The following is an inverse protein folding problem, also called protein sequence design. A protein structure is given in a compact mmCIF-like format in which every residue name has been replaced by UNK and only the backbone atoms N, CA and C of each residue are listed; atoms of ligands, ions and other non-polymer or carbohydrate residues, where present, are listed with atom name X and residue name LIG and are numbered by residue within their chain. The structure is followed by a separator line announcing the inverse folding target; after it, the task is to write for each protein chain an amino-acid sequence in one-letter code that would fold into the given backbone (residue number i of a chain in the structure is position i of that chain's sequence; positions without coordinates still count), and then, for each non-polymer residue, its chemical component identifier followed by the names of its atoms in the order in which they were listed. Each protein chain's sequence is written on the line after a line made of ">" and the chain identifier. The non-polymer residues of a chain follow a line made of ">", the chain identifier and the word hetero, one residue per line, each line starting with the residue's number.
data_IF_044365497922
#
_entry.id   IF_044365497922
#
_cell.length_a   1.000
_cell.length_b   1.000
_cell.length_c   1.000
_cell.angle_alpha   90.00
_cell.angle_beta   90.00
_cell.angle_gamma   90.00
#
_symmetry.space_group_name_H-M   'P 1'
#
loop_
_entity.id
_entity.type
_entity.pdbx_description
1 polymer ?
#
# COMPACT_ATOMS: atom_id res chain seq x y z
N UNK A 1 -20.31 -17.22 16.74
CA UNK A 1 -20.68 -16.79 15.59
C UNK A 1 -19.43 -17.55 15.46
N UNK A 2 -19.74 -18.35 14.19
CA UNK A 2 -18.70 -18.83 13.14
C UNK A 2 -18.47 -17.76 12.01
N UNK A 3 -17.46 -17.56 11.98
CA UNK A 3 -17.46 -16.45 10.51
C UNK A 3 -17.24 -17.22 9.68
N UNK A 4 -17.27 -17.20 8.15
CA UNK A 4 -17.46 -18.34 7.03
C UNK A 4 -16.32 -17.71 6.59
N UNK A 5 -14.76 -18.60 6.52
CA UNK A 5 -13.32 -18.23 6.04
C UNK A 5 -13.24 -17.14 5.45
N UNK A 6 -13.18 -16.02 5.72
CA UNK A 6 -12.43 -14.95 5.34
C UNK A 6 -11.62 -15.04 4.51
N UNK A 7 -11.70 -14.33 2.93
CA UNK A 7 -11.05 -15.03 1.76
C UNK A 7 -10.03 -13.35 1.87
N UNK A 8 -8.74 -13.96 2.65
CA UNK A 8 -7.62 -12.87 2.15
C UNK A 8 -6.89 -13.72 2.01
N UNK A 9 -6.16 -12.86 0.80
CA UNK A 9 -4.79 -12.63 -0.24
C UNK A 9 -3.62 -11.93 0.04
N UNK A 10 -2.74 -12.58 0.68
CA UNK A 10 -1.47 -11.67 0.28
C UNK A 10 -0.55 -12.40 -0.99
N UNK A 11 0.06 -11.39 -1.23
CA UNK A 11 1.05 -11.50 -2.26
C UNK A 11 2.09 -12.04 -2.33
N UNK A 12 2.52 -11.53 -1.33
CA UNK A 12 4.18 -11.74 -1.22
C UNK A 12 4.04 -13.19 -0.59
N UNK A 13 3.07 -13.60 0.75
CA UNK A 13 2.98 -15.07 1.07
C UNK A 13 2.05 -16.07 0.80
N UNK A 14 2.44 -16.96 1.27
CA UNK A 14 1.36 -18.30 1.09
C UNK A 14 -0.30 -18.17 1.70
N UNK A 15 -1.29 -17.81 0.71
CA UNK A 15 -2.32 -17.26 1.09
C UNK A 15 -3.49 -18.45 0.54
N UNK A 16 -4.56 -17.59 0.97
CA UNK A 16 -5.34 -18.55 0.30
C UNK A 16 -5.53 -18.70 -1.14
N UNK A 17 -5.60 -19.58 -2.01
CA UNK A 17 -5.11 -19.92 -3.21
C UNK A 17 -6.35 -19.92 -4.06
N UNK A 18 -7.30 -19.56 -3.41
CA UNK A 18 -8.79 -19.86 -4.49
C UNK A 18 -9.02 -18.15 -4.31
N UNK A 19 -8.63 -16.92 -3.20
CA UNK A 19 -8.85 -16.15 -3.18
C UNK A 19 -7.89 -15.66 -4.45
N UNK A 20 -6.77 -15.95 -4.46
CA UNK A 20 -5.22 -15.58 -5.25
C UNK A 20 -5.81 -15.87 -6.65
N UNK A 21 -6.37 -16.91 -7.32
CA UNK A 21 -6.49 -17.07 -8.39
C UNK A 21 -8.07 -16.08 -9.15
N UNK A 22 -9.04 -15.96 -8.11
CA UNK A 22 -9.76 -15.10 -8.00
C UNK A 22 -9.61 -13.30 -8.04
N UNK A 23 -8.76 -12.94 -7.49
CA UNK A 23 -7.84 -11.98 -7.37
C UNK A 23 -7.31 -11.64 -8.94
N UNK A 24 -6.35 -12.54 -9.29
CA UNK A 24 -5.20 -12.72 -10.39
C UNK A 24 -6.18 -12.56 -11.91
N UNK A 25 -6.95 -13.50 -11.69
CA UNK A 25 -8.32 -13.60 -12.77
C UNK A 25 -8.83 -12.03 -12.81
N UNK A 26 -9.08 -11.67 -12.06
CA UNK A 26 -9.77 -10.28 -11.58
C UNK A 26 -9.21 -9.19 -12.63
N UNK A 27 -8.36 -8.73 -11.79
CA UNK A 27 -6.92 -8.26 -12.02
C UNK A 27 -6.13 -8.00 -13.90
N UNK A 28 -6.44 -9.10 -14.61
CA UNK A 28 -5.74 -9.28 -15.55
C UNK A 28 -6.97 -8.91 -16.73
N UNK A 29 -8.00 -8.80 -16.13
CA UNK A 29 -8.99 -8.06 -17.48
C UNK A 29 -8.49 -6.61 -17.39
N UNK A 30 -7.94 -6.07 -16.42
CA UNK A 30 -7.53 -4.77 -16.65
C UNK A 30 -6.15 -4.48 -16.80
N UNK A 31 -5.28 -5.13 -16.48
CA UNK A 31 -3.88 -4.76 -16.43
C UNK A 31 -3.31 -6.30 -17.20
N UNK A 32 -2.26 -5.59 -17.62
CA UNK A 32 -0.71 -6.74 -18.55
C UNK A 32 0.20 -6.80 -17.41
N UNK A 33 0.43 -8.30 -16.87
CA UNK A 33 0.89 -8.12 -15.77
C UNK A 33 1.54 -9.60 -15.97
N UNK A 34 3.04 -10.26 -15.13
CA UNK A 34 3.69 -11.27 -15.40
C UNK A 34 3.66 -11.37 -13.84
N UNK A 35 3.21 -12.59 -13.03
CA UNK A 35 3.49 -13.18 -11.87
C UNK A 35 4.77 -13.51 -11.77
N UNK A 36 5.81 -13.27 -10.91
CA UNK A 36 7.04 -13.96 -10.71
C UNK A 36 7.21 -14.46 -9.42
N UNK A 37 7.74 -15.23 -8.96
CA UNK A 37 8.09 -16.07 -7.70
C UNK A 37 9.16 -16.09 -7.17
N UNK A 38 9.88 -16.30 -5.96
CA UNK A 38 11.06 -16.60 -5.20
C UNK A 38 11.97 -15.28 -5.37
N UNK A 39 11.38 -14.14 -5.62
CA UNK A 39 12.19 -12.57 -5.74
C UNK A 39 12.59 -12.55 -4.46
N UNK A 40 13.84 -12.59 -4.69
CA UNK A 40 14.77 -11.98 -3.23
C UNK A 40 14.66 -10.29 -3.48
N UNK A 41 14.40 -9.69 -3.11
CA UNK A 41 14.35 -8.20 -2.48
C UNK A 41 14.44 -7.38 -1.24
N UNK A 42 15.73 -6.29 -1.31
CA UNK A 42 15.72 -6.06 -0.17
C UNK A 42 14.84 -4.18 -0.59
N UNK A 43 13.87 -4.08 0.54
CA UNK A 43 13.32 -2.94 0.77
C UNK A 43 13.91 -1.70 1.56
N UNK A 44 14.40 -0.18 1.24
CA UNK A 44 15.20 0.22 2.15
C UNK A 44 14.12 1.49 2.62
N UNK A 45 14.13 1.96 3.33
CA UNK A 45 13.27 3.31 4.19
C UNK A 45 14.50 4.29 3.38
N UNK A 46 13.80 5.23 3.68
CA UNK A 46 14.22 6.81 3.05
C UNK A 46 15.46 6.98 3.77
N UNK A 47 15.52 7.21 5.30
CA UNK A 47 17.29 7.09 6.30
C UNK A 47 17.93 6.04 5.92
N UNK A 48 17.94 5.13 4.53
CA UNK A 48 18.92 4.08 4.14
C UNK A 48 18.84 2.91 4.86
N UNK A 49 17.83 2.60 5.82
CA UNK A 49 18.16 1.56 7.03
C UNK A 49 17.28 0.40 5.65
N UNK A 50 17.54 -0.59 5.94
CA UNK A 50 16.88 -1.77 5.75
C UNK A 50 15.54 -2.49 6.55
N UNK A 51 14.36 -1.96 5.67
CA UNK A 51 13.07 -2.07 5.87
C UNK A 51 12.54 -3.14 6.01
N UNK A 52 12.72 -3.59 4.73
CA UNK A 52 12.32 -5.27 4.78
C UNK A 52 13.21 -6.19 3.97
N UNK A 53 13.51 -7.45 3.82
CA UNK A 53 14.35 -8.20 2.95
C UNK A 53 13.09 -9.85 3.11
N UNK A 54 12.59 -9.88 1.82
CA UNK A 54 11.88 -10.69 1.46
C UNK A 54 11.86 -11.63 0.36
N UNK A 55 12.04 -13.10 -0.16
CA UNK A 55 11.56 -13.78 -0.92
C UNK A 55 10.08 -14.33 -1.16
N UNK A 56 9.74 -14.12 -2.07
CA UNK A 56 8.56 -13.73 -2.08
C UNK A 56 7.81 -13.24 -3.65
N UNK A 57 6.56 -13.52 -3.87
CA UNK A 57 6.05 -13.16 -5.38
C UNK A 57 5.80 -11.55 -5.61
N UNK A 58 5.58 -11.51 -6.38
CA UNK A 58 5.46 -9.95 -7.04
C UNK A 58 4.86 -10.08 -8.77
N UNK A 59 4.17 -9.09 -8.88
CA UNK A 59 3.52 -8.64 -10.24
C UNK A 59 4.39 -7.79 -11.16
N UNK A 60 4.92 -8.58 -12.01
CA UNK A 60 5.66 -7.40 -13.10
C UNK A 60 4.55 -6.90 -14.28
N UNK A 61 4.44 -5.25 -14.17
CA UNK A 61 3.22 -4.98 -15.23
C UNK A 61 4.70 -5.03 -16.38
N UNK A 62 3.75 -4.51 -17.91
CA UNK A 62 4.58 -4.10 -19.04
C UNK A 62 5.53 -3.06 -19.08
N UNK A 63 5.02 -2.27 -18.21
CA UNK A 63 5.71 -0.39 -18.17
C UNK A 63 7.16 -0.68 -16.91
N UNK A 64 7.32 -1.91 -17.01
CA UNK A 64 8.84 -2.49 -15.93
C UNK A 64 8.17 -1.83 -14.28
N UNK A 65 6.66 -1.42 -14.24
CA UNK A 65 6.55 -1.07 -12.58
C UNK A 65 6.32 -2.97 -11.94
N UNK A 66 6.57 -2.72 -10.06
CA UNK A 66 6.27 -3.77 -9.81
C UNK A 66 5.19 -3.50 -8.63
N UNK A 67 4.59 -4.71 -8.63
CA UNK A 67 3.61 -4.52 -7.36
C UNK A 67 4.06 -5.58 -6.40
N UNK A 68 4.53 -5.30 -5.01
CA UNK A 68 5.79 -6.09 -4.45
C UNK A 68 5.36 -6.38 -3.38
N UNK A 69 3.85 -6.18 -2.98
CA UNK A 69 3.43 -6.59 -1.86
C UNK A 69 1.97 -6.15 -2.21
N UNK A 70 0.80 -7.12 -1.64
CA UNK A 70 -0.83 -6.31 -1.47
C UNK A 70 -1.11 -7.31 -0.70
N UNK A 71 -2.39 -7.10 0.08
CA UNK A 71 -3.31 -7.76 0.77
C UNK A 71 -4.91 -7.42 -0.14
N UNK A 72 -5.24 -8.67 -0.21
CA UNK A 72 -6.83 -7.92 -0.76
C UNK A 72 -7.55 -8.83 0.65
N UNK A 73 -8.74 -8.52 0.76
CA UNK A 73 -10.12 -9.16 1.90
C UNK A 73 -11.23 -8.82 0.97
N UNK A 74 -12.01 -9.78 1.07
CA UNK A 74 -13.02 -9.72 0.66
C UNK A 74 -13.69 -9.33 1.27
N UNK A 75 -14.19 -8.94 2.62
CA UNK A 75 -15.19 -8.99 3.56
C UNK A 75 -13.93 -8.16 4.39
N UNK A 76 -14.09 -6.35 4.32
CA UNK A 76 -13.29 -5.72 5.31
C UNK A 76 -14.88 -5.16 6.20
N UNK A 77 -13.78 -4.86 7.18
CA UNK A 77 -14.87 -4.16 8.26
C UNK A 77 -14.10 -2.47 8.34
N UNK A 78 -14.69 -1.46 9.09
CA UNK A 78 -14.07 -0.49 9.25
C UNK A 78 -13.37 -0.18 10.84
N UNK A 79 -12.27 0.48 10.32
CA UNK A 79 -11.79 0.66 11.98
C UNK A 79 -12.49 1.44 12.87
N UNK A 80 -13.30 2.61 13.30
CA UNK A 80 -14.35 3.39 13.49
C UNK A 80 -15.63 3.35 12.61
N UNK A 81 -16.56 3.62 13.45
CA UNK A 81 -17.91 4.39 12.69
C UNK A 81 -17.81 4.89 11.45
N UNK A 82 -18.22 4.35 10.43
CA UNK A 82 -18.53 5.60 9.08
C UNK A 82 -18.93 6.79 9.33
N UNK A 83 -20.18 6.82 10.47
CA UNK A 83 -20.28 8.47 10.77
C UNK A 83 -19.65 9.32 11.48
N UNK A 84 -19.00 8.86 12.28
CA UNK A 84 -17.55 9.59 12.80
C UNK A 84 -16.55 10.06 11.99
N UNK A 85 -16.27 9.08 10.82
CA UNK A 85 -15.23 9.27 9.43
C UNK A 85 -15.88 10.48 8.81
N UNK A 86 -16.96 10.32 8.35
CA UNK A 86 -17.56 11.44 7.42
C UNK A 86 -17.51 12.77 8.22
N UNK A 87 -18.43 12.64 9.68
CA UNK A 87 -18.33 13.79 10.59
C UNK A 87 -16.50 14.55 10.78
N UNK A 88 -15.60 14.06 10.53
CA UNK A 88 -14.47 14.64 10.49
C UNK A 88 -13.79 14.94 8.83
N UNK A 89 -14.80 14.92 8.16
CA UNK A 89 -14.50 15.34 6.65
C UNK A 89 -13.79 13.84 5.99
N UNK A 90 -13.38 12.74 6.60
CA UNK A 90 -13.11 11.47 6.23
C UNK A 90 -14.03 10.79 4.98
N UNK A 91 -13.29 10.21 3.40
CA UNK A 91 -14.10 9.13 3.17
C UNK A 91 -13.80 8.10 2.99
N UNK A 92 -12.82 7.46 3.30
CA UNK A 92 -12.32 6.08 3.13
C UNK A 92 -12.96 5.50 4.81
N UNK A 93 -13.99 4.43 4.54
CA UNK A 93 -15.00 3.72 5.39
C UNK A 93 -14.60 2.40 5.72
N UNK A 94 -13.93 1.70 4.51
CA UNK A 94 -13.39 0.34 4.60
C UNK A 94 -12.38 0.30 3.98
N UNK A 95 -11.51 -0.66 4.01
CA UNK A 95 -10.01 -0.56 3.62
C UNK A 95 -9.61 -2.42 2.96
N UNK A 96 -10.75 -2.37 1.97
CA UNK A 96 -9.88 -3.98 1.55
C UNK A 96 -9.14 -4.21 0.90
N UNK A 97 -8.38 -3.32 0.62
CA UNK A 97 -6.99 -3.22 -0.15
C UNK A 97 -5.68 -2.75 0.21
N UNK A 98 -4.66 -3.46 0.57
CA UNK A 98 -3.38 -2.58 0.75
C UNK A 98 -2.95 -3.15 -0.23
N UNK A 99 -1.31 -1.96 -0.93
CA UNK A 99 -0.83 -2.48 -2.31
C UNK A 99 0.18 -1.61 -1.66
N UNK A 100 1.48 -2.24 -2.07
CA UNK A 100 3.00 -1.88 -2.22
C UNK A 100 3.34 -1.70 -3.47
N UNK A 101 3.74 -0.93 -4.16
CA UNK A 101 4.89 -0.59 -5.70
C UNK A 101 5.62 0.10 -5.81
N UNK A 102 6.41 -0.77 -6.82
CA UNK A 102 7.93 -0.43 -6.95
C UNK A 102 7.77 0.02 -8.61
N UNK A 103 7.80 2.00 -8.49
CA UNK A 103 8.10 1.97 -9.88
C UNK A 103 9.45 1.73 -11.10
N UNK A 104 10.08 1.22 -10.35
CA UNK A 104 11.49 0.55 -10.43
C UNK A 104 11.93 -0.55 -11.08
N UNK A 105 10.68 -1.16 -10.50
CA UNK A 105 10.56 -2.90 -10.35
C UNK A 105 11.40 -3.34 -10.06
N UNK A 106 12.29 -4.54 -11.00
CA UNK A 106 13.52 -5.56 -10.80
C UNK A 106 14.93 -4.69 -10.82
N UNK A 107 14.81 -3.51 -11.25
CA UNK A 107 16.00 -2.47 -11.58
C UNK A 107 16.61 -2.03 -10.77
N UNK A 108 15.95 -1.69 -9.43
CA UNK A 108 16.33 -1.01 -8.55
C UNK A 108 16.71 0.46 -8.44
N UNK A 109 16.52 1.24 -7.54
CA UNK A 109 16.91 1.27 -6.47
C UNK A 109 15.90 0.58 -6.13
N UNK A 110 15.28 0.50 -4.70
CA UNK A 110 14.57 0.08 -3.99
C UNK A 110 14.06 0.60 -2.57
N UNK A 111 13.97 1.95 -2.48
CA UNK A 111 13.48 2.68 -1.69
C UNK A 111 12.60 3.29 -1.48
N UNK A 112 11.67 3.17 -0.29
CA UNK A 112 10.53 3.62 0.25
C UNK A 112 10.27 5.09 0.11
N UNK A 113 9.41 5.80 -0.65
CA UNK A 113 9.05 7.03 -0.31
C UNK A 113 9.54 7.58 -1.92
N UNK A 114 10.50 7.34 -2.40
CA UNK A 114 11.54 7.65 -3.99
C UNK A 114 11.05 6.93 -5.03
N UNK A 115 11.13 5.26 -4.58
CA UNK A 115 11.17 4.33 -5.70
C UNK A 115 9.30 3.73 -5.53
N UNK A 116 9.45 3.18 -4.46
CA UNK A 116 8.63 2.36 -3.52
C UNK A 116 7.10 3.20 -2.73
N UNK A 117 5.96 2.77 -2.96
CA UNK A 117 4.87 3.59 -2.67
C UNK A 117 4.17 2.76 -2.34
N UNK A 118 3.30 3.14 -1.00
CA UNK A 118 2.38 1.82 -0.32
C UNK A 118 1.05 3.12 -0.27
N UNK A 119 -0.46 2.30 -0.74
CA UNK A 119 -1.49 2.63 -1.05
C UNK A 119 -2.48 1.60 -0.34
N UNK A 120 -3.43 2.31 -0.06
CA UNK A 120 -4.85 1.78 0.78
C UNK A 120 -6.17 2.24 -0.45
N UNK A 121 -6.84 0.94 -0.96
CA UNK A 121 -7.74 1.06 -1.74
C UNK A 121 -9.42 1.03 -1.07
N UNK A 122 -10.09 1.93 -1.31
CA UNK A 122 -11.69 2.18 -0.30
C UNK A 122 -12.40 1.07 -0.87
N UNK A 123 -13.44 0.23 -0.29
CA UNK A 123 -14.54 -0.26 -0.62
C UNK A 123 -15.19 0.57 -1.86
N UNK A 124 -15.31 1.89 -1.88
CA UNK A 124 -15.49 2.54 -3.19
C UNK A 124 -14.47 2.70 -4.36
N UNK A 125 -13.50 2.18 -4.40
CA UNK A 125 -11.99 2.01 -5.45
C UNK A 125 -11.50 2.98 -5.51
N UNK A 126 -11.83 4.26 -4.29
CA UNK A 126 -10.93 5.34 -4.40
C UNK A 126 -9.37 4.66 -3.72
N UNK A 127 -8.31 5.32 -4.57
CA UNK A 127 -6.99 4.96 -3.76
C UNK A 127 -6.73 5.92 -2.39
N UNK A 128 -5.92 5.97 -1.77
CA UNK A 128 -5.72 6.94 -0.74
C UNK A 128 -4.08 6.39 -0.63
N UNK A 129 -3.32 7.61 -0.25
CA UNK A 129 -2.49 7.35 0.06
C UNK A 129 -1.93 6.49 1.67
N UNK A 130 -0.95 5.70 1.57
CA UNK A 130 -0.49 5.36 2.87
C UNK A 130 0.04 6.56 3.62
N UNK A 131 -0.08 6.81 5.04
CA UNK A 131 -0.10 7.79 6.04
C UNK A 131 -0.35 9.38 5.26
N UNK A 132 -1.53 9.03 4.32
CA UNK A 132 -1.92 10.39 3.82
C UNK A 132 -3.22 10.87 4.90
N UNK A 133 -4.03 12.10 4.78
CA UNK A 133 -5.07 12.66 5.64
C UNK A 133 -6.39 11.48 5.80
N UNK A 134 -6.72 11.36 4.56
CA UNK A 134 -7.77 10.09 4.32
C UNK A 134 -7.35 8.73 5.98
N UNK A 135 -6.65 8.41 5.53
CA UNK A 135 -5.93 7.06 6.25
C UNK A 135 -5.72 7.58 7.77
N UNK A 136 -5.31 8.57 8.32
CA UNK A 136 -5.25 9.08 9.32
C UNK A 136 -6.52 9.44 9.81
N UNK A 137 -7.71 10.17 9.15
CA UNK A 137 -9.01 10.05 10.45
C UNK A 137 -9.68 8.86 10.15
N UNK A 138 -9.47 7.72 8.83
CA UNK A 138 -10.02 6.82 9.03
C UNK A 138 -9.28 5.79 10.73
N UNK A 139 -8.23 5.70 10.81
CA UNK A 139 -7.96 5.89 12.22
C UNK A 139 -7.88 6.47 13.63
N UNK A 140 -8.27 7.59 13.35
CA UNK A 140 -8.37 8.34 14.61
C UNK A 140 -7.10 8.87 14.67
N UNK A 141 -5.91 9.09 14.01
CA UNK A 141 -4.84 8.99 14.39
C UNK A 141 -3.89 10.48 14.23
N UNK A 142 -4.34 11.38 13.83
CA UNK A 142 -3.66 12.85 13.13
C UNK A 142 -1.89 12.24 13.29
N UNK A 143 -1.21 11.46 14.41
CA UNK A 143 -0.28 11.25 14.09
C UNK A 143 0.71 10.78 13.10
N UNK A 144 -0.18 10.01 12.22
CA UNK A 144 -0.16 9.16 11.11
C UNK A 144 0.05 10.32 10.05
N UNK A 145 -0.79 11.08 10.38
CA UNK A 145 -0.59 12.21 9.07
C UNK A 145 0.81 12.65 8.98
N UNK A 146 1.43 12.17 7.45
CA UNK A 146 2.61 12.55 7.40
C UNK A 146 2.63 13.91 7.08
N UNK A 147 2.51 14.80 7.14
CA UNK A 147 2.19 16.67 7.46
C UNK A 147 2.52 16.60 9.28
N UNK A 148 2.19 15.88 10.36
CA UNK A 148 2.19 16.08 11.44
C UNK A 148 3.06 15.25 11.86
N UNK A 149 4.07 14.61 11.27
CA UNK A 149 5.47 13.24 11.64
C UNK A 149 6.37 13.39 10.36
N UNK A 150 7.37 13.85 10.92
CA UNK A 150 8.15 14.07 9.66
C UNK A 150 8.78 12.77 9.75
N UNK A 151 8.61 11.62 10.82
CA UNK A 151 9.29 10.42 10.67
C UNK A 151 9.08 9.44 9.26
N UNK A 152 7.10 10.55 8.88
CA UNK A 152 6.82 9.40 7.65
C UNK A 152 7.20 9.76 6.43
N UNK A 153 7.36 11.40 5.83
CA UNK A 153 7.73 11.81 4.85
C UNK A 153 8.60 13.04 5.43
N UNK A 154 9.63 13.32 5.40
CA UNK A 154 9.95 14.63 5.30
C UNK A 154 11.87 14.67 4.90
N UNK A 155 12.24 16.11 4.55
CA UNK A 155 13.42 16.55 4.01
C UNK A 155 14.92 15.94 5.32
N UNK A 156 14.21 15.57 5.99
CA UNK A 156 14.62 14.75 7.48
C UNK A 156 15.67 13.87 6.85
N UNK A 157 16.84 12.99 7.39
CA UNK A 157 17.79 12.01 6.99
C UNK A 157 16.98 11.04 8.01
N UNK A 158 16.50 11.21 8.96
CA UNK A 158 15.22 10.40 9.91
C UNK A 158 14.01 9.82 9.28
N UNK A 159 13.71 10.46 8.16
CA UNK A 159 12.48 9.86 7.82
C UNK A 159 12.73 8.78 7.19
N UNK A 160 11.14 7.54 7.11
CA UNK A 160 11.26 6.42 6.94
C UNK A 160 10.78 6.38 5.21
N UNK A 161 10.42 7.49 4.78
CA UNK A 161 9.61 7.10 3.63
C UNK A 161 8.60 6.63 3.70
N UNK A 162 7.70 5.80 4.56
CA UNK A 162 6.18 5.13 4.84
C UNK A 162 5.30 6.06 4.51
N UNK A 163 5.02 7.67 4.19
CA UNK A 163 4.08 8.43 4.36
C UNK A 163 4.55 9.12 3.12
N UNK A 164 5.40 9.10 2.38
CA UNK A 164 5.63 9.79 1.11
C UNK A 164 4.80 9.48 -0.11
N UNK A 165 3.99 8.56 -0.06
CA UNK A 165 2.83 8.71 -1.16
C UNK A 165 1.63 9.78 -1.27
N UNK A 166 1.81 10.07 0.59
CA UNK A 166 0.74 10.75 0.91
C UNK A 166 1.45 12.52 0.28
N UNK A 167 2.48 12.61 0.69
CA UNK A 167 3.35 14.16 0.33
C UNK A 167 3.14 13.81 -1.39
N UNK A 168 3.69 13.08 -2.29
CA UNK A 168 3.61 12.87 -3.37
C UNK A 168 2.05 13.50 -3.97
N UNK A 169 0.91 12.18 -3.84
CA UNK A 169 -0.11 12.35 -3.99
C UNK A 169 -0.89 13.82 -3.58
N UNK A 170 -0.73 14.34 -2.46
CA UNK A 170 -1.25 15.63 -1.92
C UNK A 170 -1.10 17.08 -1.97
N UNK A 171 0.96 16.86 -2.39
CA UNK A 171 1.68 17.81 -2.71
C UNK A 171 1.65 17.81 -4.60
N UNK A 172 0.78 17.66 -5.23
CA UNK A 172 0.74 18.10 -6.61
C UNK A 172 1.67 17.33 -7.28
N UNK A 173 1.90 16.05 -6.49
CA UNK A 173 2.38 14.76 -7.65
C UNK A 173 4.02 15.14 -7.63
N UNK A 174 4.41 15.78 -6.66
CA UNK A 174 6.23 16.30 -6.95
C UNK A 174 6.48 15.78 -5.54
N UNK A 175 7.73 15.34 -5.83
CA UNK A 175 8.85 14.33 -4.79
C UNK A 175 9.92 15.90 -4.28
N UNK A 176 9.24 16.67 -3.24
CA UNK A 176 10.19 17.52 -3.12
C UNK A 176 10.45 17.69 -1.79
N UNK A 177 11.05 16.32 -1.18
CA UNK A 177 11.86 16.15 0.26
C UNK A 177 12.75 15.37 0.12
#
# INVERSE_FOLDING_TARGET
>A
MVFPSECLFYLDSDGNKQCEEEFLTGLSKYFKFTPVSDQHYVLKRLNGEIYHVADGNMLLFLNGLAMIAATFSKESGSYRPCNEINQEGGHLCESPIWLRIDVNGLKGPNTLGRDVFEFIVGEDGIVYPNYGKEQSIYYGKPEYYWKNNDYYCSKSKNSSGLGCAGRVMEGNWAMDY
#
